data_IF_332465968665
#
_entry.id   IF_332465968665
#
_cell.length_a   1.000
_cell.length_b   1.000
_cell.length_c   1.000
_cell.angle_alpha   90.00
_cell.angle_beta   90.00
_cell.angle_gamma   90.00
#
_symmetry.space_group_name_H-M   'P 1'
#
loop_
_entity.id
_entity.type
_entity.pdbx_description
1 polymer ?
#
# COMPACT_ATOMS: atom_id res chain seq x y z
N UNK A 1 -6.27 2.48 -18.31
CA UNK A 1 -5.63 1.34 -18.68
C UNK A 1 -5.63 -0.37 -18.57
N UNK A 2 -6.57 -1.33 -19.51
CA UNK A 2 -6.62 -1.87 -19.23
C UNK A 2 -5.78 -2.78 -18.33
N UNK A 3 -4.87 -2.91 -19.04
CA UNK A 3 -3.52 -3.72 -17.77
C UNK A 3 -3.74 -3.69 -16.30
N UNK A 4 -3.80 -2.35 -16.32
CA UNK A 4 -3.84 -2.02 -14.51
C UNK A 4 -5.14 -2.87 -13.72
N UNK A 5 -6.42 -2.72 -14.60
CA UNK A 5 -7.25 -3.76 -14.14
C UNK A 5 -7.34 -4.92 -13.84
N UNK A 6 -6.54 -5.39 -14.99
CA UNK A 6 -6.64 -7.13 -14.87
C UNK A 6 -5.31 -7.43 -13.58
N UNK A 7 -4.45 -6.94 -13.64
CA UNK A 7 -3.11 -6.77 -12.35
C UNK A 7 -3.83 -6.74 -10.93
N UNK A 8 -5.04 -5.45 -10.89
CA UNK A 8 -5.63 -5.43 -9.89
C UNK A 8 -6.72 -6.59 -9.15
N UNK A 9 -7.14 -7.48 -10.29
CA UNK A 9 -8.49 -8.28 -9.67
C UNK A 9 -6.98 -9.19 -9.12
N UNK A 10 -6.33 -9.78 -10.36
CA UNK A 10 -5.13 -10.93 -9.41
C UNK A 10 -4.48 -10.33 -8.52
N UNK A 11 -4.40 -9.00 -7.84
CA UNK A 11 -3.86 -8.70 -6.50
C UNK A 11 -4.59 -8.79 -5.56
N UNK A 12 -6.15 -8.30 -5.53
CA UNK A 12 -7.07 -8.36 -4.97
C UNK A 12 -7.44 -9.67 -4.63
N UNK A 13 -7.23 -10.70 -5.76
CA UNK A 13 -6.87 -12.50 -5.08
C UNK A 13 -5.97 -12.84 -4.33
N UNK A 14 -4.90 -12.79 -4.64
CA UNK A 14 -3.62 -13.00 -4.11
C UNK A 14 -3.84 -12.20 -2.23
N UNK A 15 -4.58 -10.95 -1.73
CA UNK A 15 -4.43 -10.55 -1.31
C UNK A 15 -5.73 -11.44 -0.42
N UNK A 16 -6.77 -11.69 -1.08
CA UNK A 16 -7.27 -12.12 0.29
C UNK A 16 -7.01 -13.80 0.68
N UNK A 17 -6.00 -14.49 0.33
CA UNK A 17 -5.09 -15.31 0.51
C UNK A 17 -4.57 -15.25 1.39
N UNK A 18 -3.47 -13.99 1.43
CA UNK A 18 -1.83 -13.59 1.84
C UNK A 18 -2.19 -12.30 2.85
N UNK A 19 -3.14 -11.64 3.05
CA UNK A 19 -2.93 -10.18 3.61
C UNK A 19 -4.10 -11.01 5.13
N UNK A 20 -3.43 -11.25 6.27
CA UNK A 20 -3.95 -11.45 7.39
C UNK A 20 -5.20 -10.46 7.62
N UNK A 21 -4.83 -9.20 7.65
CA UNK A 21 -5.52 -7.86 7.65
C UNK A 21 -7.01 -7.84 6.80
N UNK A 22 -7.14 -8.43 5.87
CA UNK A 22 -7.94 -8.52 4.91
C UNK A 22 -9.05 -8.69 5.30
N UNK A 23 -10.34 -7.18 4.72
CA UNK A 23 -9.66 -6.44 3.44
C UNK A 23 -8.89 -4.89 3.41
N UNK A 24 -8.62 -4.89 4.73
CA UNK A 24 -7.79 -3.57 5.01
C UNK A 24 -6.29 -4.04 3.93
N UNK A 25 -6.53 -2.74 3.82
CA UNK A 25 -4.99 -2.47 3.35
C UNK A 25 -4.11 -0.67 3.60
N UNK A 26 -2.77 -0.76 3.84
CA UNK A 26 -2.46 0.59 3.65
C UNK A 26 -1.32 1.44 2.77
N UNK A 27 -1.43 2.43 2.13
CA UNK A 27 -0.62 2.14 0.24
C UNK A 27 0.40 3.34 1.47
N UNK A 28 1.27 2.88 0.48
CA UNK A 28 2.55 4.05 0.28
C UNK A 28 2.25 4.61 -0.25
N UNK A 29 2.18 6.28 -0.09
CA UNK A 29 2.12 7.18 -1.01
C UNK A 29 0.69 7.55 -1.72
N UNK A 30 0.94 9.07 -0.83
CA UNK A 30 -0.55 9.58 -1.40
C UNK A 30 -0.43 10.59 -2.77
N UNK A 31 0.47 9.76 -3.34
CA UNK A 31 0.12 10.48 -4.32
C UNK A 31 -1.04 10.70 -5.81
N UNK A 32 -1.58 11.46 -6.24
CA UNK A 32 -2.74 11.30 -7.44
C UNK A 32 -2.82 10.17 -8.29
N UNK A 33 -1.38 9.29 -8.76
CA UNK A 33 -1.24 8.29 -9.21
C UNK A 33 -1.49 7.09 -8.62
N UNK A 34 -0.46 7.00 -7.55
CA UNK A 34 -1.50 5.80 -5.88
C UNK A 34 -2.09 5.59 -5.82
N UNK A 35 -2.99 7.01 -5.77
CA UNK A 35 -4.80 7.21 -5.14
C UNK A 35 -5.48 6.04 -6.21
N UNK A 36 -5.18 7.18 -7.50
CA UNK A 36 -6.21 6.10 -8.73
C UNK A 36 -5.82 4.80 -8.64
N UNK A 37 -4.27 4.06 -8.71
CA UNK A 37 -4.31 2.26 -8.58
C UNK A 37 -5.26 2.15 -7.67
N UNK A 38 -4.76 2.45 -6.34
CA UNK A 38 -5.55 1.76 -5.06
C UNK A 38 -6.99 1.77 -5.29
N UNK A 39 -7.43 2.93 -5.70
CA UNK A 39 -8.87 2.71 -5.71
C UNK A 39 -9.47 1.88 -6.35
N UNK A 40 -8.87 1.56 -7.78
CA UNK A 40 -9.44 0.01 -8.44
C UNK A 40 -9.51 -1.40 -7.73
N UNK A 41 -8.88 -1.27 -6.43
CA UNK A 41 -8.98 -2.51 -5.47
C UNK A 41 -10.28 -2.38 -4.73
N UNK A 42 -11.09 -0.94 -4.26
CA UNK A 42 -12.00 -1.01 -4.06
C UNK A 42 -13.30 -1.89 -4.75
N UNK A 43 -12.81 -1.54 -6.05
CA UNK A 43 -14.29 -2.37 -6.62
C UNK A 43 -13.95 -4.07 -6.49
N UNK A 44 -12.85 -5.00 -5.96
CA UNK A 44 -12.80 -5.78 -5.39
C UNK A 44 -13.26 -6.25 -4.29
N UNK A 45 -13.83 -5.03 -2.84
CA UNK A 45 -14.17 -5.04 -1.46
C UNK A 45 -12.79 -4.80 -0.83
N UNK A 46 -11.87 -4.54 -1.45
CA UNK A 46 -10.19 -3.79 -0.98
C UNK A 46 -10.57 -2.84 -0.03
N UNK A 47 -10.45 -2.42 1.07
CA UNK A 47 -10.29 -0.95 2.08
C UNK A 47 -9.34 -0.46 2.32
N UNK A 48 -9.10 0.79 1.82
CA UNK A 48 -8.24 1.50 2.04
C UNK A 48 -8.02 2.23 3.40
N UNK A 49 -7.65 1.33 4.11
CA UNK A 49 -7.26 1.53 5.27
C UNK A 49 -7.04 3.45 5.84
N UNK A 50 -5.66 3.38 5.52
CA UNK A 50 -4.77 4.49 5.44
C UNK A 50 -3.76 4.85 3.91
N UNK A 51 -3.58 6.54 4.17
CA UNK A 51 -2.27 6.41 3.07
C UNK A 51 -1.24 6.95 3.87
N UNK A 52 -0.18 6.36 3.23
CA UNK A 52 1.66 6.20 3.82
C UNK A 52 2.12 8.02 3.03
N UNK A 53 2.64 8.69 3.96
CA UNK A 53 2.65 10.19 3.45
C UNK A 53 4.25 10.46 3.78
N UNK A 54 5.30 10.79 3.18
CA UNK A 54 6.57 11.35 3.83
C UNK A 54 6.46 12.88 3.64
N UNK A 55 5.27 13.94 3.41
CA UNK A 55 4.60 15.27 4.15
C UNK A 55 3.37 14.89 4.96
N UNK A 56 4.40 15.48 6.36
CA UNK A 56 2.69 15.96 7.07
C UNK A 56 2.10 16.71 6.95
N UNK A 57 1.00 16.59 7.05
CA UNK A 57 -0.53 17.52 7.10
C UNK A 57 -1.44 17.53 5.36
N UNK A 58 -0.77 16.24 4.74
CA UNK A 58 -1.43 16.51 3.36
C UNK A 58 -2.99 16.10 3.89
N UNK A 59 -3.92 16.83 3.49
CA UNK A 59 -5.37 16.66 4.03
C UNK A 59 -6.17 15.52 2.35
N UNK A 60 -6.81 14.55 2.89
CA UNK A 60 -7.40 13.88 1.90
C UNK A 60 -8.96 13.61 2.73
N UNK A 61 -9.60 13.11 2.40
CA UNK A 61 -10.86 12.17 2.49
C UNK A 61 -10.42 10.86 3.26
N UNK A 62 -9.29 10.66 3.79
CA UNK A 62 -8.77 9.26 4.29
C UNK A 62 -7.65 9.70 5.08
N UNK A 63 -7.83 8.92 5.92
CA UNK A 63 -6.79 8.95 7.19
C UNK A 63 -5.27 8.86 6.48
N UNK A 64 -4.88 9.92 6.75
CA UNK A 64 -3.14 10.18 6.06
C UNK A 64 -2.07 9.96 7.23
N UNK A 65 -1.40 8.92 7.07
CA UNK A 65 -0.24 8.48 8.74
C UNK A 65 1.26 9.12 7.77
N UNK A 66 1.83 9.96 8.36
CA UNK A 66 3.49 10.55 8.06
C UNK A 66 4.35 8.91 8.37
N UNK A 67 4.85 8.46 7.20
CA UNK A 67 5.43 7.40 7.31
C UNK A 67 6.45 6.80 8.04
N UNK A 68 6.99 8.00 9.13
CA UNK A 68 7.73 7.15 9.53
C UNK A 68 6.99 6.86 11.11
N UNK A 69 5.71 7.10 11.49
CA UNK A 69 4.84 6.53 12.73
C UNK A 69 3.81 5.78 12.16
N UNK A 70 4.65 4.79 11.23
CA UNK A 70 3.39 3.80 10.59
C UNK A 70 3.48 2.86 11.90
N UNK A 71 2.35 2.43 11.79
CA UNK A 71 2.25 1.06 13.09
C UNK A 71 2.50 0.09 12.79
N UNK A 72 2.94 -0.62 13.92
CA UNK A 72 3.67 -2.35 13.11
C UNK A 72 3.40 -3.32 12.62
N UNK A 73 3.85 -3.61 11.79
CA UNK A 73 3.34 -4.93 10.97
C UNK A 73 2.45 -5.93 11.40
N UNK A 74 2.24 -6.00 12.79
CA UNK A 74 1.16 -7.12 13.11
C UNK A 74 -0.13 -6.35 12.83
N UNK A 75 -0.09 -4.98 12.38
CA UNK A 75 -1.47 -3.91 12.70
C UNK A 75 -1.67 -3.89 11.02
N UNK A 76 -0.99 -3.89 10.08
CA UNK A 76 -1.59 -3.23 8.69
C UNK A 76 -0.32 -4.15 7.90
N UNK A 77 -1.09 -4.32 6.56
CA UNK A 77 -0.74 -4.56 5.42
C UNK A 77 -0.56 -3.43 4.08
N UNK A 78 0.83 -3.52 3.89
CA UNK A 78 1.56 -2.09 3.18
C UNK A 78 1.27 -2.34 1.82
N UNK A 79 0.55 -1.91 0.96
CA UNK A 79 1.13 -1.65 -0.30
C UNK A 79 2.00 -0.15 -1.16
N UNK A 80 2.80 -0.68 -1.66
CA UNK A 80 3.61 0.60 -2.27
C UNK A 80 3.27 0.53 -3.80
N UNK A 81 2.86 1.38 -4.56
CA UNK A 81 2.58 2.08 -5.95
C UNK A 81 3.66 2.54 -6.60
N UNK A 82 4.94 2.23 -6.00
CA UNK A 82 6.38 3.35 -6.29
C UNK A 82 7.45 2.83 -7.29
N UNK A 83 7.36 3.32 -8.60
CA UNK A 83 7.55 2.89 -9.85
C UNK A 83 9.26 3.10 -9.18
N UNK A 84 9.67 4.16 -9.02
CA UNK A 84 11.00 4.59 -9.05
C UNK A 84 12.19 3.95 -8.30
N UNK A 85 13.41 2.88 -9.45
CA UNK A 85 13.79 1.72 -8.47
C UNK A 85 14.48 2.38 -7.02
N UNK A 86 15.35 3.53 -7.34
CA UNK A 86 15.65 3.78 -5.97
C UNK A 86 14.93 3.96 -4.46
N UNK A 87 13.70 4.53 -5.30
CA UNK A 87 12.53 4.73 -3.81
C UNK A 87 12.08 3.33 -3.60
N UNK A 88 12.06 2.14 -4.48
CA UNK A 88 12.05 1.03 -4.10
C UNK A 88 12.56 0.33 -3.19
N UNK A 89 13.96 0.66 -2.94
CA UNK A 89 14.89 0.08 -2.23
C UNK A 89 15.31 0.79 -1.18
N UNK A 90 14.61 1.66 -0.67
CA UNK A 90 14.47 3.09 0.17
C UNK A 90 13.21 2.54 0.49
N UNK A 91 12.26 2.40 0.46
CA UNK A 91 10.92 1.81 0.79
C UNK A 91 11.40 0.59 1.78
N UNK A 92 12.22 -0.54 0.64
CA UNK A 92 11.98 -1.83 1.50
C UNK A 92 13.19 -1.93 2.68
N UNK A 93 14.20 -0.69 2.37
CA UNK A 93 15.27 -0.91 3.16
C UNK A 93 14.21 0.09 4.72
N UNK A 94 13.77 0.43 4.41
CA UNK A 94 13.31 1.56 5.62
C UNK A 94 11.57 0.24 6.63
N UNK A 95 11.17 -0.37 6.01
CA UNK A 95 10.20 -1.48 6.41
C UNK A 95 10.72 -2.30 7.02
N UNK A 96 11.57 -2.95 6.04
CA UNK A 96 12.45 -4.06 6.92
C UNK A 96 13.06 -3.80 8.43
N UNK A 97 13.84 -2.30 8.34
CA UNK A 97 14.68 -1.98 9.61
C UNK A 97 13.34 -1.97 10.78
N UNK A 98 11.67 -1.76 10.13
CA UNK A 98 10.42 -1.73 11.26
C UNK A 98 9.90 -3.01 11.68
N UNK A 99 10.78 -4.27 10.96
CA UNK A 99 10.76 -5.26 10.85
C UNK A 99 9.09 -5.77 9.81
N UNK A 100 8.88 -5.09 9.06
CA UNK A 100 8.31 -5.80 7.62
C UNK A 100 8.73 -6.36 6.52
N UNK A 101 7.98 -7.61 6.37
CA UNK A 101 8.96 -8.63 5.36
C UNK A 101 7.55 -8.62 4.24
N UNK A 102 8.22 -8.88 2.79
CA UNK A 102 7.56 -8.78 1.67
C UNK A 102 7.07 -10.19 1.18
N UNK A 103 5.78 -9.90 1.09
CA UNK A 103 4.86 -10.88 0.95
C UNK A 103 4.02 -11.72 1.90
N UNK A 104 4.87 -11.01 3.06
CA UNK A 104 4.01 -11.05 4.87
C UNK A 104 3.27 -9.97 5.08
N UNK A 105 3.53 -9.07 4.83
CA UNK A 105 2.81 -7.67 5.52
C UNK A 105 2.92 -6.37 4.51
N UNK A 106 4.37 -6.90 3.66
CA UNK A 106 4.07 -5.19 2.62
C UNK A 106 3.81 -6.16 1.20
N UNK A 107 3.74 -5.51 -0.03
CA UNK A 107 4.04 -5.96 -1.30
C UNK A 107 4.16 -4.20 -1.98
N UNK A 108 5.61 -4.77 -2.75
CA UNK A 108 5.90 -3.52 -3.92
C UNK A 108 4.99 -3.59 -5.13
N UNK A 109 3.92 -3.15 -5.34
CA UNK A 109 3.06 -3.47 -6.56
C UNK A 109 3.55 -2.88 -8.08
N UNK A 110 3.61 -3.25 -9.10
CA UNK A 110 4.16 -3.01 -10.15
C UNK A 110 2.96 -2.17 -11.38
#
# INVERSE_FOLDING_TARGET
NAFYRIKTKYLAEWLKKNNPFHPNVAIWGASRISRRRAKLLEQYGIIIYCYLDTKKGRQLNHKVIYYKDIPPPQEIFVLSYIKQMDNRKQIRKFLNSKGYLEGENYLQVS
#
